data_IF_529830309076
#
_entry.id   IF_529830309076
#
_cell.length_a   1.000
_cell.length_b   1.000
_cell.length_c   1.000
_cell.angle_alpha   90.00
_cell.angle_beta   90.00
_cell.angle_gamma   90.00
#
_symmetry.space_group_name_H-M   'P 1'
#
loop_
_entity.id
_entity.type
_entity.pdbx_description
1 polymer ?
#
# COMPACT_ATOMS: atom_id res chain seq x y z
N UNK A 1 3.59 16.53 -4.43
CA UNK A 1 3.08 15.01 -4.50
C UNK A 1 2.25 14.23 -4.77
N UNK A 2 2.58 12.69 -4.99
CA UNK A 2 1.85 12.12 -5.91
C UNK A 2 0.62 11.38 -4.69
N UNK A 3 -0.38 11.21 -5.02
CA UNK A 3 -1.70 10.85 -4.48
C UNK A 3 -1.34 8.96 -4.86
N UNK A 4 -1.53 8.10 -3.84
CA UNK A 4 -1.40 6.98 -3.66
C UNK A 4 -2.64 5.97 -3.05
N UNK A 5 -3.14 5.25 -4.46
CA UNK A 5 -4.40 4.59 -4.63
C UNK A 5 -3.94 3.00 -4.42
N UNK A 6 -5.30 2.22 -3.30
CA UNK A 6 -4.97 0.68 -3.58
C UNK A 6 -6.13 0.46 -3.81
N UNK A 7 -5.90 -0.61 -5.43
CA UNK A 7 -7.35 -1.48 -5.78
C UNK A 7 -7.92 -2.07 -4.99
N UNK A 8 -9.00 -2.12 -4.96
CA UNK A 8 -10.21 -3.99 -4.08
C UNK A 8 -9.63 -4.83 -4.34
N UNK A 9 -8.41 -4.88 -5.80
CA UNK A 9 -7.57 -6.36 -6.48
C UNK A 9 -6.94 -6.75 -5.37
N UNK A 10 -6.35 -5.96 -4.22
CA UNK A 10 -5.64 -6.39 -3.10
C UNK A 10 -5.66 -7.69 -2.90
N UNK A 11 -4.92 -8.48 -2.74
CA UNK A 11 -5.01 -9.85 -2.38
C UNK A 11 -4.23 -10.00 -0.68
N UNK A 12 -3.38 -8.95 -0.23
CA UNK A 12 -2.74 -9.05 1.08
C UNK A 12 -0.99 -9.73 0.93
N UNK A 13 -0.53 -9.54 -0.35
CA UNK A 13 0.62 -10.44 -0.63
C UNK A 13 1.84 -9.80 0.21
N UNK A 14 1.64 -8.83 0.47
CA UNK A 14 2.75 -7.50 1.18
C UNK A 14 3.89 -7.06 0.34
N UNK A 15 4.28 -7.54 -1.05
CA UNK A 15 5.20 -7.41 -1.59
C UNK A 15 5.36 -5.87 -2.20
N UNK A 16 4.18 -5.05 -2.27
CA UNK A 16 4.16 -3.86 -2.52
C UNK A 16 4.88 -2.52 -1.17
N UNK A 17 4.78 -3.76 0.03
CA UNK A 17 5.01 -2.44 1.38
C UNK A 17 6.45 -3.34 1.21
N UNK A 18 7.06 -4.94 1.08
CA UNK A 18 8.48 -4.63 0.77
C UNK A 18 9.61 -3.96 0.09
N UNK A 19 9.00 -4.02 -1.16
CA UNK A 19 9.44 -3.45 -2.52
C UNK A 19 9.78 -1.99 -2.19
N UNK A 20 9.25 -1.38 -1.69
CA UNK A 20 8.79 0.09 -1.29
C UNK A 20 9.75 0.85 -1.11
N UNK A 21 11.17 1.28 -1.88
CA UNK A 21 11.83 2.27 -1.03
C UNK A 21 11.79 3.40 -0.02
N UNK A 22 10.21 4.13 -0.84
CA UNK A 22 9.44 5.20 0.23
C UNK A 22 8.87 5.01 1.24
N UNK A 23 8.48 3.62 1.78
CA UNK A 23 7.43 2.69 2.50
C UNK A 23 6.14 4.14 2.27
N UNK A 24 5.42 3.95 1.37
CA UNK A 24 4.49 4.44 1.10
C UNK A 24 3.12 3.79 1.35
N UNK A 25 3.10 2.23 1.86
CA UNK A 25 2.06 1.85 2.20
C UNK A 25 2.97 1.35 3.39
N UNK A 26 1.87 0.42 4.16
CA UNK A 26 1.58 -0.55 5.54
C UNK A 26 0.77 -1.41 5.29
N UNK A 27 0.95 -3.04 5.79
CA UNK A 27 -0.14 -3.69 5.57
C UNK A 27 -0.54 -3.98 6.78
N UNK A 28 -2.06 -3.83 6.57
CA UNK A 28 -2.75 -4.14 7.80
C UNK A 28 -3.88 -4.27 7.58
N UNK A 29 -4.52 -5.87 8.33
CA UNK A 29 -5.56 -6.92 8.10
C UNK A 29 -5.36 -7.58 7.06
N UNK A 30 -4.02 -7.99 6.35
CA UNK A 30 -4.23 -8.60 4.92
C UNK A 30 -4.25 -7.68 3.22
N UNK A 31 -4.29 -5.90 3.86
CA UNK A 31 -4.41 -5.08 3.14
C UNK A 31 -3.22 -4.29 2.93
N UNK A 32 -3.27 -3.38 1.97
CA UNK A 32 -2.18 -2.47 1.62
C UNK A 32 -3.00 -0.89 2.16
N UNK A 33 -2.53 -0.30 3.18
CA UNK A 33 -3.14 0.73 3.15
C UNK A 33 -2.14 1.84 3.12
N UNK A 34 -2.44 3.00 1.88
CA UNK A 34 -1.25 4.06 1.85
C UNK A 34 -1.39 5.16 2.99
N UNK A 35 -0.25 5.69 2.89
CA UNK A 35 0.15 6.45 3.98
C UNK A 35 -0.52 7.88 3.70
N UNK A 36 -0.94 8.39 2.21
CA UNK A 36 -0.75 9.33 1.54
C UNK A 36 -2.16 8.82 0.14
N UNK A 37 -3.28 8.49 1.37
CA UNK A 37 -4.95 8.34 0.77
C UNK A 37 -5.30 9.74 0.40
N UNK A 38 -6.01 9.68 -0.31
CA UNK A 38 -6.75 11.08 -0.89
C UNK A 38 -8.12 10.85 -0.34
#
# INVERSE_FOLDING_TARGET
>A
MPTITVSDACDGDGVCVDICPMNVYDLVNNKSVPERAD
#
